data_IF_768114605880
#
_entry.id   IF_768114605880
#
_cell.length_a   1.000
_cell.length_b   1.000
_cell.length_c   1.000
_cell.angle_alpha   90.00
_cell.angle_beta   90.00
_cell.angle_gamma   90.00
#
_symmetry.space_group_name_H-M   'P 1'
#
loop_
_entity.id
_entity.type
_entity.pdbx_description
1 polymer ?
#
# COMPACT_ATOMS: atom_id res chain seq x y z
N UNK A 1 -28.06 -1.96 -24.80
CA UNK A 1 -26.62 -3.50 -24.64
C UNK A 1 -26.74 -2.99 -22.95
N UNK A 2 -27.10 -3.85 -22.50
CA UNK A 2 -27.30 -3.61 -20.82
C UNK A 2 -26.09 -3.93 -20.55
N UNK A 3 -25.13 -3.40 -19.64
CA UNK A 3 -23.80 -3.47 -19.29
C UNK A 3 -24.66 -4.26 -17.64
N UNK A 4 -24.06 -5.35 -17.34
CA UNK A 4 -24.20 -6.18 -15.96
C UNK A 4 -23.34 -5.18 -15.14
N UNK A 5 -24.37 -5.14 -13.97
CA UNK A 5 -23.38 -4.75 -12.75
C UNK A 5 -22.33 -6.16 -12.51
N UNK A 6 -21.07 -5.47 -12.69
CA UNK A 6 -19.84 -5.88 -12.05
C UNK A 6 -20.39 -5.87 -10.09
N UNK A 7 -20.52 -6.93 -9.61
CA UNK A 7 -21.18 -6.96 -8.13
C UNK A 7 -19.52 -7.09 -7.62
N UNK A 8 -19.74 -5.79 -7.07
CA UNK A 8 -18.12 -6.04 -6.16
C UNK A 8 -17.86 -7.00 -5.46
N UNK A 9 -16.96 -7.78 -5.05
CA UNK A 9 -16.64 -8.67 -4.07
C UNK A 9 -17.28 -8.58 -2.86
N UNK A 10 -18.24 -9.51 -2.37
CA UNK A 10 -19.27 -9.54 -1.68
C UNK A 10 -18.64 -9.04 0.12
N UNK A 11 -19.49 -8.78 0.72
CA UNK A 11 -18.94 -8.12 2.01
C UNK A 11 -18.64 -8.51 3.63
N UNK A 12 -17.42 -9.30 3.27
CA UNK A 12 -16.61 -10.63 3.98
C UNK A 12 -15.34 -9.02 4.35
N UNK A 13 -15.96 -9.08 5.51
CA UNK A 13 -14.40 -8.40 6.27
C UNK A 13 -13.28 -9.59 5.85
N UNK A 14 -11.99 -8.79 5.58
CA UNK A 14 -10.78 -9.52 5.30
C UNK A 14 -10.36 -9.50 6.81
N UNK A 15 -10.61 -10.46 8.01
CA UNK A 15 -10.43 -10.48 9.22
C UNK A 15 -10.30 -12.30 9.01
N UNK A 16 -9.30 -12.87 10.40
CA UNK A 16 -9.37 -13.59 10.78
C UNK A 16 -8.70 -13.36 12.44
N UNK A 17 -8.76 -14.47 13.09
CA UNK A 17 -8.64 -14.93 14.59
C UNK A 17 -7.71 -15.37 14.83
N UNK A 18 -6.99 -15.04 15.63
CA UNK A 18 -5.95 -15.67 16.14
C UNK A 18 -6.30 -17.32 17.23
N UNK A 19 -5.04 -17.89 17.44
CA UNK A 19 -5.68 -18.50 18.68
C UNK A 19 -5.64 -17.99 19.90
N UNK A 20 -5.75 -16.72 20.22
CA UNK A 20 -5.72 -15.76 21.42
C UNK A 20 -7.26 -15.12 21.14
N UNK A 21 -7.69 -15.10 20.20
CA UNK A 21 -8.80 -14.76 19.72
C UNK A 21 -8.33 -13.11 19.45
N UNK A 22 -7.12 -12.94 19.26
CA UNK A 22 -7.37 -11.59 18.36
C UNK A 22 -7.67 -11.37 16.93
N UNK A 23 -8.19 -9.97 16.44
CA UNK A 23 -8.08 -9.93 14.96
C UNK A 23 -6.80 -9.72 14.18
N UNK A 24 -6.60 -10.55 12.92
CA UNK A 24 -6.00 -10.33 12.27
C UNK A 24 -6.47 -10.22 10.75
N UNK A 25 -5.65 -9.35 9.94
CA UNK A 25 -5.87 -9.09 8.20
C UNK A 25 -5.70 -10.56 7.64
N UNK A 26 -6.88 -11.33 7.33
CA UNK A 26 -7.00 -12.40 6.21
C UNK A 26 -6.08 -11.77 5.38
N UNK A 27 -5.32 -11.37 4.81
CA UNK A 27 -4.50 -11.24 3.82
C UNK A 27 -4.22 -12.04 2.34
N UNK A 28 -4.78 -13.89 2.67
CA UNK A 28 -5.23 -14.74 1.67
C UNK A 28 -6.63 -13.89 1.22
N UNK A 29 -7.55 -13.34 1.78
CA UNK A 29 -9.11 -13.18 0.80
C UNK A 29 -8.59 -12.23 0.07
N UNK A 30 -8.13 -10.99 1.06
CA UNK A 30 -7.51 -9.39 0.25
C UNK A 30 -6.85 -9.80 -0.71
N UNK A 31 -5.83 -10.61 -1.11
CA UNK A 31 -5.56 -10.95 -2.30
C UNK A 31 -6.05 -11.43 -2.99
N UNK A 32 -6.85 -12.19 -2.85
CA UNK A 32 -8.22 -13.24 -3.95
C UNK A 32 -9.01 -11.50 -4.18
N UNK A 33 -9.04 -10.25 -3.31
CA UNK A 33 -10.56 -9.20 -3.37
C UNK A 33 -9.76 -8.55 -4.52
N UNK A 34 -7.99 -8.04 -4.35
CA UNK A 34 -7.74 -7.59 -5.26
C UNK A 34 -7.16 -7.65 -6.51
N UNK A 35 -7.45 -9.05 -6.76
CA UNK A 35 -6.90 -10.06 -7.80
C UNK A 35 -8.22 -9.58 -8.66
N UNK A 36 -9.76 -10.06 -8.03
CA UNK A 36 -10.60 -9.84 -8.39
C UNK A 36 -10.94 -8.41 -9.05
N UNK A 37 -10.65 -7.12 -8.42
CA UNK A 37 -10.68 -5.96 -8.46
C UNK A 37 -10.19 -5.49 -9.96
N UNK A 38 -9.09 -6.07 -9.33
CA UNK A 38 -8.16 -5.33 -11.23
C UNK A 38 -7.98 -6.27 -12.35
N UNK A 39 -8.36 -7.74 -11.97
CA UNK A 39 -8.39 -8.65 -13.33
C UNK A 39 -8.60 -8.06 -14.70
N UNK A 40 -9.78 -7.09 -14.75
CA UNK A 40 -10.89 -6.94 -15.28
C UNK A 40 -10.47 -5.18 -16.58
N UNK A 41 -9.87 -4.64 -15.16
CA UNK A 41 -9.53 -3.09 -15.70
C UNK A 41 -8.39 -2.94 -16.16
N UNK A 42 -7.85 -2.32 -17.10
CA UNK A 42 -6.22 -1.70 -17.24
C UNK A 42 -5.53 0.05 -17.17
N UNK A 43 -6.80 0.27 -16.82
CA UNK A 43 -6.21 2.11 -15.82
C UNK A 43 -5.69 1.86 -14.79
N UNK A 44 -4.51 1.81 -14.26
CA UNK A 44 -3.65 1.87 -13.65
C UNK A 44 -4.11 2.98 -12.42
N UNK A 45 -4.65 3.89 -12.93
CA UNK A 45 -5.16 4.95 -11.70
C UNK A 45 -6.44 4.74 -11.13
N UNK A 46 -7.20 3.60 -11.78
CA UNK A 46 -8.44 2.99 -11.39
C UNK A 46 -8.09 2.12 -10.19
N UNK A 47 -6.96 0.82 -10.78
CA UNK A 47 -6.55 -0.07 -10.03
C UNK A 47 -5.83 0.21 -8.38
N UNK A 48 -5.06 1.72 -9.05
CA UNK A 48 -4.53 2.08 -7.06
C UNK A 48 -5.43 2.61 -6.54
N UNK A 49 -6.61 3.20 -7.09
CA UNK A 49 -7.64 3.88 -6.48
C UNK A 49 -9.05 2.68 -6.14
N UNK A 50 -8.61 1.53 -6.17
CA UNK A 50 -9.45 0.44 -5.53
C UNK A 50 -8.76 -0.31 -4.63
N UNK A 51 -7.53 -0.87 -5.15
CA UNK A 51 -6.45 -1.03 -4.21
C UNK A 51 -6.06 -0.26 -2.76
N UNK A 52 -5.99 1.21 -2.88
CA UNK A 52 -6.07 1.63 -2.15
C UNK A 52 -7.50 1.83 -1.05
N UNK A 53 -8.21 1.86 -1.40
CA UNK A 53 -9.68 1.61 -1.09
C UNK A 53 -9.56 0.37 -0.08
N UNK A 54 -9.71 -1.10 -1.03
CA UNK A 54 -9.88 -2.22 -0.55
C UNK A 54 -8.58 -2.32 1.07
N UNK A 55 -7.22 -1.70 0.82
CA UNK A 55 -6.51 -1.70 2.06
C UNK A 55 -7.23 -1.13 3.05
N UNK A 56 -7.44 0.26 2.44
CA UNK A 56 -7.96 1.12 4.06
C UNK A 56 -9.18 0.65 4.85
N UNK A 57 -9.93 0.02 4.09
CA UNK A 57 -11.40 -1.00 4.57
C UNK A 57 -11.15 -1.84 5.46
N UNK A 58 -10.01 -2.72 5.33
CA UNK A 58 -9.53 -4.03 5.82
C UNK A 58 -7.79 -4.13 6.55
N UNK A 59 -7.40 -3.08 6.62
CA UNK A 59 -6.66 -3.14 7.12
C UNK A 59 -6.69 -2.05 8.66
N UNK A 60 -7.03 -2.48 10.00
CA UNK A 60 -6.88 -1.86 10.99
C UNK A 60 -5.61 -0.77 11.75
N UNK A 61 -6.03 0.08 12.29
CA UNK A 61 -5.33 0.58 12.96
C UNK A 61 -4.20 1.45 12.12
N UNK A 62 -4.57 1.47 10.60
CA UNK A 62 -4.24 2.90 9.87
C UNK A 62 -4.72 3.85 9.36
N UNK A 63 -3.77 5.13 9.12
CA UNK A 63 -4.35 6.39 9.14
C UNK A 63 -4.22 7.00 7.56
N UNK A 64 -3.13 6.33 6.82
CA UNK A 64 -2.98 6.37 5.75
C UNK A 64 -2.87 5.44 4.66
N UNK A 65 -2.90 5.03 3.50
CA UNK A 65 -2.99 4.06 2.61
C UNK A 65 -3.20 4.56 0.61
N UNK A 66 -1.61 4.40 0.17
CA UNK A 66 -1.73 4.82 -1.37
C UNK A 66 -0.97 5.14 -1.53
N UNK A 67 -0.73 5.15 -2.93
CA UNK A 67 0.62 5.00 -3.53
C UNK A 67 1.90 6.76 -3.91
N UNK A 68 2.70 6.14 -4.32
CA UNK A 68 3.30 7.50 -5.22
C UNK A 68 4.30 6.70 -6.08
N UNK A 69 4.35 7.91 -7.21
CA UNK A 69 4.52 6.98 -8.84
C UNK A 69 5.76 7.99 -9.17
N UNK A 70 6.78 7.31 -9.61
CA UNK A 70 8.13 7.63 -10.50
C UNK A 70 7.98 8.05 -11.14
N UNK A 71 7.82 9.40 -11.39
CA UNK A 71 8.03 10.49 -12.62
C UNK A 71 8.91 11.11 -12.59
N UNK A 72 9.34 11.14 -13.60
CA UNK A 72 10.83 12.56 -13.86
C UNK A 72 11.48 12.91 -12.39
N UNK A 73 12.21 11.04 -12.53
CA UNK A 73 13.11 10.92 -11.02
C UNK A 73 12.44 11.43 -9.63
N UNK A 74 11.34 11.59 -9.67
CA UNK A 74 10.88 12.01 -8.66
C UNK A 74 9.42 10.78 -7.89
N UNK A 75 9.20 10.72 -6.93
CA UNK A 75 8.13 10.12 -6.16
C UNK A 75 7.00 11.40 -6.39
N UNK A 76 5.59 11.32 -6.73
CA UNK A 76 4.44 11.88 -7.18
C UNK A 76 3.45 11.29 -6.75
N UNK A 77 2.61 12.27 -5.92
CA UNK A 77 1.74 11.64 -5.43
C UNK A 77 0.07 10.71 -6.15
N UNK A 78 0.12 9.43 -5.56
CA UNK A 78 -1.28 8.34 -6.61
C UNK A 78 -2.55 9.04 -5.93
N UNK A 79 -3.18 7.74 -6.22
CA UNK A 79 -4.74 7.56 -5.41
C UNK A 79 -3.93 7.00 -4.04
N UNK A 80 -4.91 7.38 -2.84
CA UNK A 80 -4.80 6.81 -1.03
C UNK A 80 -6.16 6.97 -0.54
N UNK A 81 -6.34 6.56 0.22
CA UNK A 81 -7.02 6.98 1.16
C UNK A 81 -6.58 7.81 2.85
N UNK A 82 -7.03 8.68 3.24
CA UNK A 82 -6.57 9.20 4.35
C UNK A 82 -6.29 10.75 4.26
N UNK A 83 -5.41 11.39 4.77
CA UNK A 83 -5.56 13.01 5.04
C UNK A 83 -4.82 13.10 3.73
N UNK A 84 -4.44 14.79 3.46
CA UNK A 84 -3.81 15.42 2.56
C UNK A 84 -2.73 15.14 3.02
N UNK A 85 -1.86 14.57 1.57
CA UNK A 85 -0.34 14.36 1.86
C UNK A 85 0.38 15.26 1.01
N UNK A 86 1.90 14.57 1.40
CA UNK A 86 2.98 15.49 0.33
C UNK A 86 2.64 15.42 -1.29
N UNK A 87 3.03 16.39 -1.99
CA UNK A 87 2.56 16.08 -3.24
C UNK A 87 3.65 15.08 -4.05
N UNK A 88 4.82 15.48 -3.48
CA UNK A 88 6.57 15.43 -4.33
C UNK A 88 7.22 14.81 -3.23
N UNK A 89 7.84 13.98 -3.30
CA UNK A 89 9.27 13.22 -2.31
C UNK A 89 10.08 12.91 -3.23
N UNK A 90 11.35 13.54 -3.32
CA UNK A 90 13.05 13.11 -3.76
C UNK A 90 13.74 11.59 -3.32
N UNK A 91 13.80 10.72 -4.34
CA UNK A 91 14.55 9.71 -4.36
C UNK A 91 15.58 9.71 -2.83
N UNK A 92 15.55 8.66 -2.18
CA UNK A 92 16.51 8.90 -0.92
C UNK A 92 16.04 9.45 0.54
N UNK A 93 15.24 10.57 0.12
CA UNK A 93 14.35 11.12 1.02
C UNK A 93 12.74 11.25 1.76
N UNK A 94 13.25 10.64 3.54
CA UNK A 94 12.24 9.64 4.21
C UNK A 94 12.14 8.35 3.75
N UNK A 95 11.03 7.87 4.30
CA UNK A 95 10.81 5.68 4.36
C UNK A 95 10.35 5.73 2.79
N UNK A 96 9.33 6.66 2.23
CA UNK A 96 9.05 6.49 0.99
C UNK A 96 10.39 6.79 0.07
N UNK A 97 10.82 7.46 -0.05
CA UNK A 97 12.11 7.91 -1.32
C UNK A 97 13.58 7.04 -1.08
N UNK A 98 13.48 6.28 0.31
CA UNK A 98 14.73 5.17 0.74
C UNK A 98 14.16 3.89 0.13
N UNK A 99 12.77 4.00 -0.02
CA UNK A 99 12.78 2.59 -0.69
C UNK A 99 13.01 2.28 -2.15
N UNK A 100 12.15 3.61 -3.01
CA UNK A 100 12.96 3.73 -4.35
C UNK A 100 14.51 3.60 -4.28
N UNK A 101 15.32 4.49 -3.65
CA UNK A 101 16.68 4.52 -3.74
C UNK A 101 17.66 3.23 -3.45
N UNK A 102 16.42 1.99 -2.08
CA UNK A 102 17.32 1.42 -2.14
C UNK A 102 16.76 0.13 -3.17
N UNK A 103 15.74 0.04 -3.34
CA UNK A 103 14.75 -1.03 -4.23
C UNK A 103 14.18 -2.20 -3.21
N UNK A 104 13.77 -1.76 -1.94
CA UNK A 104 13.50 -2.87 -0.81
C UNK A 104 12.96 -2.41 0.05
N UNK A 105 11.58 -2.63 0.06
CA UNK A 105 11.03 -2.88 1.37
C UNK A 105 11.14 -2.08 2.30
N UNK A 106 10.77 -1.15 3.18
CA UNK A 106 10.63 -0.59 4.64
C UNK A 106 9.96 -0.74 5.70
N UNK A 107 10.25 -1.17 6.71
CA UNK A 107 9.56 -1.69 8.00
C UNK A 107 9.68 -1.05 8.74
N UNK A 108 9.22 0.62 9.03
CA UNK A 108 9.56 1.22 10.13
C UNK A 108 8.88 1.42 11.00
N UNK A 109 9.45 1.11 12.65
CA UNK A 109 8.56 0.44 13.53
C UNK A 109 8.14 2.14 14.65
N UNK A 110 8.84 2.70 14.59
CA UNK A 110 8.72 4.29 14.59
C UNK A 110 9.58 5.23 13.67
N UNK A 111 8.74 6.12 13.27
CA UNK A 111 9.16 6.78 11.87
C UNK A 111 10.18 7.95 12.59
N UNK A 112 9.53 8.32 13.63
CA UNK A 112 10.75 9.23 14.39
C UNK A 112 11.73 8.86 14.67
N UNK A 113 11.77 7.91 14.41
CA UNK A 113 13.55 7.17 15.00
C UNK A 113 14.24 7.67 13.21
N UNK A 114 13.24 7.42 12.50
CA UNK A 114 14.19 7.29 11.09
C UNK A 114 14.66 8.69 10.40
N UNK A 115 15.91 8.31 10.37
CA UNK A 115 16.56 9.33 9.97
C UNK A 115 16.63 9.75 8.69
N UNK A 116 16.10 11.50 8.65
CA UNK A 116 15.75 12.47 7.23
C UNK A 116 14.16 11.97 6.89
N UNK A 117 13.01 11.78 7.90
CA UNK A 117 12.36 11.15 8.29
C UNK A 117 11.36 12.32 7.62
N UNK A 118 10.16 12.40 6.74
CA UNK A 118 9.97 13.59 6.24
C UNK A 118 8.09 13.17 6.75
N UNK A 119 8.01 13.98 7.83
CA UNK A 119 6.23 13.49 8.28
C UNK A 119 5.57 14.57 7.07
N UNK A 120 4.37 13.94 6.99
CA UNK A 120 3.19 14.15 6.12
C UNK A 120 2.16 14.55 6.50
N UNK A 121 1.63 13.53 7.20
CA UNK A 121 0.78 13.59 8.73
C UNK A 121 1.73 13.34 10.03
N UNK A 122 1.05 14.26 10.82
CA UNK A 122 2.03 14.21 12.52
C UNK A 122 1.36 13.17 13.68
N UNK A 123 0.39 12.76 12.91
CA UNK A 123 -0.43 11.76 13.54
C UNK A 123 0.74 10.20 13.22
N UNK A 124 1.13 9.98 12.25
CA UNK A 124 1.66 8.46 11.80
C UNK A 124 2.60 8.16 12.62
N UNK A 125 2.84 7.20 13.13
CA UNK A 125 4.06 6.78 14.34
C UNK A 125 4.66 5.32 13.88
N UNK A 126 4.13 4.78 13.02
CA UNK A 126 4.99 3.69 11.85
C UNK A 126 4.36 3.58 10.50
N UNK A 127 5.56 3.11 9.62
CA UNK A 127 5.51 3.24 8.66
C UNK A 127 5.60 1.84 7.62
N UNK A 128 5.28 1.43 6.84
CA UNK A 128 5.79 0.17 5.82
C UNK A 128 5.30 0.56 4.35
N UNK A 129 6.40 0.58 3.40
CA UNK A 129 6.80 0.99 2.62
C UNK A 129 7.38 -0.23 1.61
N UNK A 130 6.23 -0.54 0.21
CA UNK A 130 6.65 -1.51 -0.58
C UNK A 130 7.23 -0.78 -2.16
N UNK A 131 8.04 -1.16 -2.83
CA UNK A 131 8.58 -1.16 -4.20
C UNK A 131 7.51 -1.31 -4.86
N UNK A 132 6.51 -0.90 -6.37
CA UNK A 132 6.53 -0.92 -6.97
C UNK A 132 7.43 -1.79 -8.66
N UNK A 133 7.24 -2.64 -8.94
CA UNK A 133 8.01 -2.81 -10.37
C UNK A 133 7.31 -3.41 -11.35
N UNK A 134 8.05 -2.73 -12.08
CA UNK A 134 7.56 -3.10 -13.63
C UNK A 134 8.25 -4.38 -14.25
N UNK A 135 8.00 -4.61 -15.10
CA UNK A 135 8.47 -6.22 -16.17
C UNK A 135 10.04 -6.79 -16.07
N UNK A 136 10.86 -5.24 -16.24
CA UNK A 136 12.31 -5.00 -16.12
C UNK A 136 12.38 -5.29 -14.39
N UNK A 137 11.83 -5.95 -13.65
CA UNK A 137 12.39 -5.19 -12.30
C UNK A 137 12.69 -3.68 -11.71
N UNK A 138 12.44 -2.53 -12.41
CA UNK A 138 12.81 -1.53 -12.00
C UNK A 138 11.56 -0.79 -11.42
N UNK A 139 11.84 -0.35 -10.30
CA UNK A 139 11.06 0.90 -9.32
C UNK A 139 10.25 1.45 -10.08
N UNK A 140 8.83 1.52 -10.06
CA UNK A 140 8.59 2.57 -11.01
C UNK A 140 7.41 2.95 -9.82
N UNK A 141 7.38 3.14 -8.89
CA UNK A 141 6.18 3.35 -7.23
C UNK A 141 6.63 3.05 -6.55
N UNK A 142 6.13 3.37 -5.44
CA UNK A 142 5.56 2.76 -4.13
C UNK A 142 4.31 2.21 -3.25
N UNK A 143 4.03 1.58 -3.16
CA UNK A 143 2.87 1.53 -2.01
C UNK A 143 3.51 2.13 -0.28
N UNK A 144 2.42 2.93 0.05
CA UNK A 144 3.04 3.39 1.45
C UNK A 144 1.50 3.32 2.42
N UNK A 145 1.97 3.08 3.81
CA UNK A 145 1.22 2.33 4.66
C UNK A 145 1.29 2.96 5.63
N UNK A 146 1.16 4.08 6.60
CA UNK A 146 0.78 4.56 7.77
C UNK A 146 0.08 4.16 8.48
N UNK A 147 0.69 4.27 10.13
CA UNK A 147 -0.20 4.10 11.39
C UNK A 147 -0.02 5.24 12.54
N UNK A 148 -1.07 5.34 13.30
CA UNK A 148 -0.97 6.28 14.54
C UNK A 148 -0.69 5.67 15.32
N UNK A 149 -0.58 4.10 15.43
CA UNK A 149 0.38 3.19 15.78
C UNK A 149 1.91 3.43 16.63
N UNK A 150 2.41 2.87 17.09
CA UNK A 150 4.08 2.35 16.84
C UNK A 150 4.47 0.77 16.40
N UNK A 151 4.93 0.52 15.62
CA UNK A 151 4.87 -0.42 15.28
C UNK A 151 3.73 -1.85 15.19
N UNK A 152 3.03 -0.99 14.15
CA UNK A 152 2.21 -1.52 13.83
C UNK A 152 1.99 -2.57 13.04
N UNK A 153 3.07 -2.55 11.76
CA UNK A 153 3.46 -3.83 10.60
C UNK A 153 4.29 -4.69 11.63
N UNK A 154 3.71 -5.81 11.49
CA UNK A 154 4.60 -7.17 11.40
C UNK A 154 5.10 -7.36 10.50
N UNK A 155 6.39 -8.78 10.79
CA UNK A 155 7.11 -9.20 9.64
C UNK A 155 5.74 -10.04 8.29
N UNK A 156 5.11 -10.38 9.12
CA UNK A 156 3.52 -11.28 8.31
C UNK A 156 3.41 -10.08 7.37
N UNK A 157 2.73 -8.78 8.10
CA UNK A 157 2.12 -7.69 7.02
C UNK A 157 2.78 -7.70 5.75
N UNK A 158 4.79 -7.05 5.91
CA UNK A 158 5.00 -7.19 5.01
C UNK A 158 5.05 -8.23 4.41
N UNK A 159 5.71 -9.60 4.07
CA UNK A 159 5.67 -10.32 3.14
C UNK A 159 4.43 -10.49 2.28
N UNK A 160 3.11 -10.44 3.46
CA UNK A 160 1.92 -9.99 2.13
C UNK A 160 1.63 -9.22 1.66
N UNK A 161 1.98 -7.98 2.41
CA UNK A 161 1.94 -6.48 1.02
C UNK A 161 2.97 -6.34 0.10
N UNK A 162 4.03 -7.63 0.34
CA UNK A 162 4.77 -7.45 -0.86
C UNK A 162 4.28 -8.93 -2.02
N UNK A 163 3.80 -9.75 -1.91
CA UNK A 163 2.96 -10.70 -2.44
C UNK A 163 2.33 -10.13 -3.10
N UNK A 164 1.07 -9.53 -2.66
CA UNK A 164 -0.27 -8.40 -2.74
C UNK A 164 0.64 -7.40 -4.01
N UNK A 165 1.03 -6.94 -3.70
CA UNK A 165 2.21 -5.90 -4.88
C UNK A 165 2.96 -6.34 -5.86
N UNK A 166 3.27 -7.57 -5.56
CA UNK A 166 3.76 -8.38 -6.50
C UNK A 166 2.63 -8.52 -7.85
N UNK A 167 1.52 -9.36 -6.92
CA UNK A 167 0.29 -9.14 -7.63
C UNK A 167 -0.27 -8.14 -8.70
N UNK A 168 -0.31 -6.73 -7.70
CA UNK A 168 -0.67 -5.71 -8.69
C UNK A 168 0.29 -5.84 -9.90
N UNK A 169 1.33 -5.57 -9.28
CA UNK A 169 2.31 -5.23 -10.70
C UNK A 169 2.10 -5.97 -12.01
N UNK A 170 2.19 -7.60 -11.79
CA UNK A 170 1.99 -7.90 -12.67
C UNK A 170 1.27 -7.91 -13.65
N UNK A 171 0.21 -7.24 -13.47
CA UNK A 171 -0.90 -7.36 -14.34
C UNK A 171 -0.99 -5.17 -15.00
N UNK A 172 -0.26 -4.80 -14.39
CA UNK A 172 -0.60 -3.12 -14.71
C UNK A 172 0.96 -2.21 -14.72
N UNK A 173 2.00 -2.92 -14.92
CA UNK A 173 3.26 -2.50 -14.95
C UNK A 173 4.29 -2.93 -15.79
#
# INVERSE_FOLDING_TARGET
MSIAPTTAPSDAEARIYTDNNQPETDYTLLSKQLAALIESEKDTIANMANCSALLYENLEDINWVGFYRLVDNQLVLGPFQGKVACVRIEIGKGVCGTAVAEGVSQRVSNVHDFPGHIACDAASNSEVVIPLRNSNSEVIGVLDIDSPSINRFSEKDLLALEEMMALFSANHC
#
